data_IF_850436353371
#
_entry.id   IF_850436353371
#
_cell.length_a   1.000
_cell.length_b   1.000
_cell.length_c   1.000
_cell.angle_alpha   90.00
_cell.angle_beta   90.00
_cell.angle_gamma   90.00
#
_symmetry.space_group_name_H-M   'P 1'
#
loop_
_entity.id
_entity.type
_entity.pdbx_description
1 polymer ?
#
# COMPACT_ATOMS: atom_id res chain seq x y z
N UNK A 1 21.74 34.64 1.41
CA UNK A 1 20.73 33.30 1.94
C UNK A 1 19.97 33.65 3.10
N UNK A 2 18.54 33.74 2.60
CA UNK A 2 17.65 33.71 4.15
C UNK A 2 17.85 32.31 4.96
N UNK A 3 18.07 32.55 6.09
CA UNK A 3 17.84 31.59 7.05
C UNK A 3 16.87 30.54 6.56
N UNK A 4 16.56 29.31 5.88
CA UNK A 4 14.94 28.69 6.05
C UNK A 4 14.74 28.22 7.33
N UNK A 5 13.42 28.72 7.17
CA UNK A 5 12.90 28.19 8.28
C UNK A 5 12.59 27.15 8.29
N UNK A 6 12.85 26.36 8.86
CA UNK A 6 12.67 24.89 8.97
C UNK A 6 11.23 24.80 10.16
N UNK A 7 9.97 24.82 9.34
CA UNK A 7 9.27 24.22 10.35
C UNK A 7 7.95 24.33 9.48
N UNK A 8 7.98 22.83 9.09
CA UNK A 8 6.53 22.60 9.10
C UNK A 8 5.75 22.80 9.51
N UNK A 9 4.80 23.40 9.54
CA UNK A 9 3.69 24.29 10.32
C UNK A 9 2.13 24.06 9.55
N UNK A 10 2.11 23.97 8.56
CA UNK A 10 1.12 23.68 7.72
C UNK A 10 0.79 22.94 6.76
N UNK A 11 0.32 22.40 6.01
CA UNK A 11 -0.74 21.68 4.82
C UNK A 11 -1.59 21.83 3.89
N UNK A 12 -1.68 21.82 3.16
CA UNK A 12 -2.93 21.57 1.89
C UNK A 12 -3.16 20.29 1.51
N UNK A 13 -4.23 19.33 1.61
CA UNK A 13 -4.58 18.26 1.63
C UNK A 13 -5.60 17.92 0.59
N UNK A 14 -5.81 16.65 -0.77
CA UNK A 14 -7.03 16.55 -1.61
C UNK A 14 -6.81 15.30 -1.28
N UNK A 15 -8.17 14.92 -1.46
CA UNK A 15 -8.23 12.79 -1.90
C UNK A 15 -8.33 13.11 -3.21
N UNK A 16 -7.88 12.01 -3.53
CA UNK A 16 -7.60 11.28 -5.21
C UNK A 16 -8.45 10.36 -5.49
N UNK A 17 -8.23 9.94 -6.61
CA UNK A 17 -8.80 8.92 -7.56
C UNK A 17 -9.05 7.61 -6.60
N UNK A 18 -8.00 7.55 -6.04
CA UNK A 18 -7.59 5.94 -4.88
C UNK A 18 -8.20 6.37 -3.54
N UNK A 19 -9.49 7.25 -3.30
CA UNK A 19 -9.99 7.86 -2.05
C UNK A 19 -9.27 7.80 -0.87
N UNK A 20 -7.47 7.99 -1.23
CA UNK A 20 -6.80 8.83 -0.35
C UNK A 20 -6.51 10.12 -0.43
N UNK A 21 -6.00 10.15 0.58
CA UNK A 21 -5.84 11.89 1.10
C UNK A 21 -4.18 12.44 0.81
N UNK A 22 -3.94 13.09 0.14
CA UNK A 22 -2.16 13.73 -0.29
C UNK A 22 -2.14 14.99 -0.05
N UNK A 23 -0.96 15.12 0.08
CA UNK A 23 -0.70 16.58 0.17
C UNK A 23 -0.18 17.40 -1.16
N UNK A 24 -1.10 18.53 -1.42
CA UNK A 24 -0.72 19.67 -2.66
C UNK A 24 0.30 20.45 -2.06
N UNK A 25 -0.02 21.26 -1.05
CA UNK A 25 0.59 21.90 -0.64
C UNK A 25 1.46 21.93 0.79
N UNK A 26 3.02 22.53 1.13
CA UNK A 26 3.39 22.17 2.58
C UNK A 26 4.13 23.71 2.76
N UNK A 27 3.98 23.74 4.12
CA UNK A 27 4.83 25.20 4.65
C UNK A 27 6.44 24.70 4.36
N UNK A 28 6.68 23.59 4.58
CA UNK A 28 8.17 23.22 4.56
C UNK A 28 9.04 22.48 3.05
N UNK A 29 8.27 23.70 1.91
CA UNK A 29 8.52 22.83 0.30
C UNK A 29 10.06 22.38 0.04
N UNK A 30 11.33 22.39 1.05
CA UNK A 30 12.86 22.52 0.77
C UNK A 30 13.04 21.35 1.41
N UNK A 31 12.47 20.55 2.45
CA UNK A 31 12.46 19.11 2.78
C UNK A 31 11.71 18.41 2.32
N UNK A 32 10.45 18.88 1.83
CA UNK A 32 9.64 17.54 1.73
C UNK A 32 9.44 17.56 0.09
N UNK A 33 9.26 16.66 -0.46
CA UNK A 33 8.85 16.63 -2.23
C UNK A 33 7.40 16.78 -1.60
N UNK A 34 6.78 17.24 -2.59
CA UNK A 34 4.83 17.63 -2.47
C UNK A 34 4.81 15.78 -3.53
N UNK A 35 5.51 15.90 -4.48
CA UNK A 35 5.04 14.37 -5.53
C UNK A 35 4.93 13.34 -4.69
N UNK A 36 3.66 12.66 -4.72
CA UNK A 36 3.38 11.35 -4.01
C UNK A 36 3.88 11.50 -2.61
N UNK A 37 3.78 12.45 -1.61
CA UNK A 37 3.80 12.68 -0.13
C UNK A 37 2.21 12.36 -0.01
N UNK A 38 1.78 11.16 0.73
CA UNK A 38 0.83 10.72 1.18
C UNK A 38 0.68 11.31 2.80
N UNK A 39 -0.75 11.20 3.57
CA UNK A 39 -1.23 11.78 4.56
C UNK A 39 -2.10 11.25 4.73
N UNK A 40 -2.25 10.22 6.57
CA UNK A 40 -2.99 9.31 6.67
C UNK A 40 -4.05 10.12 7.47
N UNK A 41 -5.46 9.76 7.09
CA UNK A 41 -6.53 10.34 7.79
C UNK A 41 -7.03 9.79 8.84
N UNK A 42 -7.73 10.30 10.04
CA UNK A 42 -8.03 9.68 11.89
C UNK A 42 -8.67 8.46 11.20
N UNK A 43 -9.20 8.20 10.08
CA UNK A 43 -10.34 6.92 10.56
C UNK A 43 -9.08 5.80 9.70
N UNK A 44 -8.24 6.16 9.14
CA UNK A 44 -7.52 5.47 9.08
C UNK A 44 -5.77 4.73 10.17
N UNK A 45 -6.25 5.75 10.53
CA UNK A 45 -5.00 6.07 12.18
C UNK A 45 -5.52 4.95 13.19
N UNK A 46 -6.89 5.19 12.92
CA UNK A 46 -7.53 4.72 14.01
C UNK A 46 -7.82 2.76 13.70
N UNK A 47 -7.94 2.34 12.76
CA UNK A 47 -7.47 1.12 11.86
C UNK A 47 -5.92 0.61 12.33
N UNK A 48 -5.17 1.60 11.98
CA UNK A 48 -3.63 1.69 12.27
C UNK A 48 -3.31 1.31 14.27
N UNK A 49 -4.34 2.09 14.92
CA UNK A 49 -4.20 2.08 16.20
C UNK A 49 -4.26 0.80 17.35
N UNK A 50 -5.78 0.18 16.35
CA UNK A 50 -6.23 -1.48 16.59
C UNK A 50 -5.16 -2.15 16.33
N UNK A 51 -4.60 -2.00 14.96
CA UNK A 51 -3.73 -3.35 14.59
C UNK A 51 -2.16 -3.04 15.35
N UNK A 52 -2.06 -1.96 15.80
CA UNK A 52 -0.67 -1.70 16.73
C UNK A 52 -0.73 -1.90 18.40
N UNK A 53 -2.09 -2.13 18.79
CA UNK A 53 -2.88 -2.35 19.78
C UNK A 53 -2.55 -3.95 19.93
N UNK A 54 -2.31 -4.88 19.04
CA UNK A 54 -1.90 -6.44 19.35
C UNK A 54 -0.49 -6.15 19.64
N UNK A 55 0.25 -5.27 18.83
CA UNK A 55 1.75 -5.38 19.21
C UNK A 55 2.42 -5.15 20.72
N UNK A 56 1.31 -4.69 21.34
CA UNK A 56 1.81 -3.65 22.94
C UNK A 56 2.39 -5.08 23.57
N UNK A 57 1.52 -6.27 23.84
CA UNK A 57 2.26 -7.10 23.93
C UNK A 57 3.42 -8.35 23.79
N UNK A 58 3.90 -7.89 22.54
CA UNK A 58 5.40 -7.79 22.10
C UNK A 58 6.19 -6.66 22.18
N UNK A 59 5.86 -5.31 22.84
CA UNK A 59 7.28 -5.06 22.89
C UNK A 59 6.80 -3.41 21.97
N UNK A 60 5.69 -3.13 21.40
CA UNK A 60 5.37 -1.83 21.10
C UNK A 60 5.77 -0.50 22.17
N UNK A 61 6.88 0.24 21.27
CA UNK A 61 7.01 1.39 21.93
C UNK A 61 6.37 2.86 21.45
N UNK A 62 5.41 3.16 21.69
CA UNK A 62 4.53 4.41 21.64
C UNK A 62 5.22 5.08 21.57
N UNK A 63 6.39 5.58 22.29
CA UNK A 63 7.24 6.89 21.51
C UNK A 63 7.88 6.89 20.41
N UNK A 64 7.92 5.56 19.59
CA UNK A 64 8.16 5.13 18.43
C UNK A 64 6.82 5.65 17.48
N UNK A 65 6.42 5.61 17.86
CA UNK A 65 4.56 5.74 17.55
C UNK A 65 4.29 7.34 17.10
N UNK A 66 4.57 7.90 18.71
CA UNK A 66 4.45 9.54 17.98
C UNK A 66 5.70 9.82 17.61
N UNK A 67 6.69 9.61 17.47
CA UNK A 67 7.30 10.47 16.35
C UNK A 67 7.69 10.47 15.19
N UNK A 68 7.13 8.97 14.84
CA UNK A 68 7.13 8.72 13.34
C UNK A 68 6.33 9.51 12.63
N UNK A 69 5.51 10.58 12.88
CA UNK A 69 3.90 11.13 12.65
C UNK A 69 4.22 12.66 12.93
N UNK A 70 4.42 14.02 11.75
CA UNK A 70 4.01 15.12 12.17
C UNK A 70 2.30 14.98 12.33
N UNK A 71 1.70 15.73 13.36
CA UNK A 71 0.52 15.72 13.58
C UNK A 71 -0.59 17.11 13.18
N UNK A 72 -1.57 16.43 12.88
CA UNK A 72 -2.08 17.74 12.18
C UNK A 72 -3.77 18.14 12.41
N UNK A 73 -3.84 19.03 12.87
CA UNK A 73 -5.66 19.52 12.89
C UNK A 73 -6.12 20.29 11.81
N UNK A 74 -7.70 20.14 11.50
CA UNK A 74 -8.25 20.92 10.51
C UNK A 74 -8.72 21.69 11.00
N UNK A 75 -7.95 22.62 10.06
CA UNK A 75 -7.96 24.50 10.20
C UNK A 75 -8.94 25.21 8.91
N UNK A 76 -8.88 24.85 7.86
CA UNK A 76 -10.31 25.37 7.19
C UNK A 76 -10.43 24.72 6.15
N UNK A 77 -11.94 24.14 5.39
CA UNK A 77 -12.51 23.40 4.33
C UNK A 77 -11.93 24.79 3.38
N UNK A 78 -11.68 23.70 2.40
CA UNK A 78 -11.15 24.10 0.57
C UNK A 78 -12.43 23.91 -0.22
N UNK A 79 -12.58 25.05 -1.00
CA UNK A 79 -13.61 25.36 -1.91
C UNK A 79 -13.96 24.23 -3.26
N UNK A 80 -12.47 23.51 -3.21
CA UNK A 80 -12.22 22.53 -4.26
C UNK A 80 -12.35 21.36 -3.92
N UNK A 81 -12.64 21.21 -2.56
CA UNK A 81 -13.29 19.81 -1.53
C UNK A 81 -11.42 19.52 -0.64
N UNK A 82 -10.34 20.32 -1.10
CA UNK A 82 -9.46 19.93 -0.11
C UNK A 82 -9.75 20.56 0.99
N UNK A 83 -8.74 20.54 1.85
CA UNK A 83 -8.27 20.74 3.74
C UNK A 83 -7.28 21.42 3.52
N UNK A 84 -7.45 22.76 4.55
CA UNK A 84 -6.11 22.96 5.28
C UNK A 84 -5.95 22.61 6.43
N UNK A 85 -4.87 21.97 6.62
CA UNK A 85 -3.90 21.11 8.51
C UNK A 85 -3.16 22.75 8.76
N UNK A 86 -3.52 22.54 10.06
CA UNK A 86 -2.37 23.54 11.34
C UNK A 86 -1.90 21.48 12.12
N UNK A 87 -0.55 22.39 11.53
CA UNK A 87 0.29 21.60 12.59
C UNK A 87 -0.31 21.56 14.39
N UNK A 88 -0.31 20.48 15.02
CA UNK A 88 -0.47 20.32 16.34
C UNK A 88 0.71 19.63 17.34
N UNK A 89 0.77 19.64 18.18
CA UNK A 89 1.96 18.63 18.82
C UNK A 89 1.00 17.83 20.26
N UNK A 90 0.29 17.57 19.98
CA UNK A 90 -0.94 16.20 20.73
C UNK A 90 -0.21 14.86 19.91
N UNK A 91 -0.69 13.77 20.56
CA UNK A 91 -0.04 12.48 20.76
C UNK A 91 -1.25 12.05 19.57
N UNK A 92 -1.21 11.16 18.61
CA UNK A 92 -1.93 10.62 17.86
C UNK A 92 -2.57 9.29 18.52
N UNK A 93 -2.03 8.64 19.67
CA UNK A 93 -2.69 7.91 20.57
C UNK A 93 -2.79 8.01 21.66
N UNK A 94 -3.24 9.48 22.07
CA UNK A 94 -3.49 9.88 23.18
C UNK A 94 -4.67 10.71 23.03
N UNK A 95 -4.95 11.73 21.78
CA UNK A 95 -5.74 12.74 21.66
C UNK A 95 -6.98 11.99 21.38
N UNK A 96 -8.03 12.71 22.30
CA UNK A 96 -9.32 12.60 21.52
C UNK A 96 -9.94 13.12 20.48
N UNK A 97 -9.40 14.27 20.26
CA UNK A 97 -9.22 14.97 18.46
C UNK A 97 -9.16 14.18 17.37
N UNK A 98 -10.26 14.23 16.06
CA UNK A 98 -9.57 13.32 15.08
C UNK A 98 -7.81 14.56 14.34
N UNK A 99 -6.90 13.66 14.15
CA UNK A 99 -6.00 13.98 14.15
C UNK A 99 -5.41 13.60 12.46
N UNK A 100 -4.79 14.43 11.67
CA UNK A 100 -4.05 13.85 10.57
C UNK A 100 -2.45 12.99 10.94
N UNK A 101 -1.89 12.83 10.27
CA UNK A 101 -1.02 11.78 10.35
C UNK A 101 0.26 11.72 8.88
N UNK A 102 1.10 13.36 9.21
CA UNK A 102 2.19 12.69 8.27
C UNK A 102 3.32 12.25 8.63
N UNK A 103 3.83 11.23 7.91
CA UNK A 103 5.29 10.38 7.88
C UNK A 103 6.07 11.49 8.47
N UNK A 104 6.98 11.66 9.24
CA UNK A 104 8.19 11.95 8.91
C UNK A 104 9.45 11.05 8.14
N UNK A 105 9.00 11.78 7.23
CA UNK A 105 10.18 11.07 5.98
C UNK A 105 10.96 11.94 5.46
N UNK A 106 11.65 13.14 6.34
CA UNK A 106 12.85 13.76 5.85
C UNK A 106 14.14 12.51 5.42
N UNK A 107 14.34 11.84 6.34
CA UNK A 107 15.57 10.49 6.25
C UNK A 107 14.66 9.38 6.03
N UNK A 108 14.25 9.16 4.52
CA UNK A 108 14.04 7.60 4.39
C UNK A 108 14.60 6.32 5.17
N UNK A 109 15.85 6.25 5.56
CA UNK A 109 16.98 5.31 6.17
C UNK A 109 17.17 5.53 7.67
N UNK A 110 17.00 6.74 8.01
CA UNK A 110 17.27 6.46 9.53
C UNK A 110 16.18 7.17 10.12
N UNK A 111 15.16 8.11 9.50
CA UNK A 111 14.19 9.29 10.00
C UNK A 111 13.36 8.39 11.05
N UNK A 112 12.56 9.30 11.73
CA UNK A 112 11.38 8.56 12.56
C UNK A 112 10.32 7.20 12.14
N UNK A 113 10.25 7.71 11.03
CA UNK A 113 9.20 7.15 10.28
C UNK A 113 10.02 5.40 9.69
N UNK A 114 11.11 6.17 9.29
CA UNK A 114 12.03 4.80 8.83
C UNK A 114 12.33 3.61 10.31
N UNK A 115 12.71 3.97 11.52
CA UNK A 115 12.48 3.57 12.95
C UNK A 115 11.48 2.94 13.40
N UNK A 116 10.48 3.89 13.22
CA UNK A 116 8.52 2.81 13.26
C UNK A 116 8.72 2.06 12.59
N UNK A 117 8.95 1.55 10.82
CA UNK A 117 8.52 0.73 10.05
C UNK A 117 9.34 -0.35 10.84
N UNK A 118 10.65 0.01 10.84
CA UNK A 118 11.67 -0.91 11.10
C UNK A 118 11.04 -2.00 12.56
N UNK A 119 10.58 -1.11 13.52
CA UNK A 119 10.35 -1.73 14.95
C UNK A 119 8.61 -2.09 14.70
N UNK A 120 7.78 -1.98 14.18
CA UNK A 120 6.73 -2.68 14.03
C UNK A 120 6.87 -3.73 13.06
N UNK A 121 7.71 -3.99 11.74
CA UNK A 121 7.91 -5.13 11.03
C UNK A 121 8.65 -6.39 11.99
N UNK A 122 9.59 -6.00 12.76
CA UNK A 122 10.45 -6.99 13.80
C UNK A 122 8.81 -7.30 14.70
N UNK A 123 8.24 -6.47 15.30
CA UNK A 123 7.27 -7.10 16.12
C UNK A 123 5.98 -7.94 15.84
N UNK A 124 5.76 -7.57 14.34
CA UNK A 124 5.04 -8.68 13.27
C UNK A 124 5.65 -10.16 13.62
N UNK A 125 6.95 -9.70 13.32
CA UNK A 125 7.08 -11.12 12.96
C UNK A 125 7.58 -11.67 13.79
N UNK A 126 7.83 -11.66 14.97
CA UNK A 126 7.98 -11.94 16.38
C UNK A 126 6.33 -12.21 16.74
N UNK A 127 5.36 -11.73 16.60
CA UNK A 127 4.10 -11.92 17.09
C UNK A 127 3.57 -13.29 16.25
N UNK A 128 3.47 -12.97 14.64
CA UNK A 128 3.55 -14.61 13.83
C UNK A 128 4.13 -15.62 14.42
N UNK A 129 5.59 -15.34 14.61
CA UNK A 129 6.25 -16.68 15.45
C UNK A 129 5.20 -17.70 16.54
N UNK A 130 4.74 -16.78 17.04
CA UNK A 130 4.25 -16.89 18.50
C UNK A 130 3.15 -17.12 18.55
N UNK A 131 1.88 -16.94 17.33
CA UNK A 131 0.47 -17.54 16.56
C UNK A 131 0.65 -18.36 16.01
N UNK A 132 1.49 -18.95 14.76
CA UNK A 132 1.58 -19.44 14.02
C UNK A 132 2.65 -20.54 14.13
N UNK A 133 2.65 -22.22 13.96
CA UNK A 133 3.45 -23.19 14.36
C UNK A 133 4.07 -23.01 12.78
N UNK A 134 5.05 -22.50 12.50
CA UNK A 134 5.82 -22.68 10.90
C UNK A 134 7.11 -23.93 11.58
N UNK A 135 6.93 -24.36 10.12
CA UNK A 135 8.01 -25.23 9.82
C UNK A 135 10.02 -25.27 10.04
N UNK A 136 9.42 -23.63 9.58
CA UNK A 136 10.84 -23.20 10.08
C UNK A 136 10.58 -21.86 10.60
N UNK A 137 11.28 -21.01 11.74
CA UNK A 137 11.05 -19.60 12.19
C UNK A 137 10.93 -18.35 11.07
N UNK A 138 9.20 -17.43 10.87
CA UNK A 138 9.85 -16.79 9.54
C UNK A 138 10.61 -15.30 10.19
N UNK A 139 11.31 -14.86 9.11
CA UNK A 139 12.46 -13.49 9.95
C UNK A 139 12.21 -12.35 8.62
N UNK A 140 12.60 -11.21 9.87
CA UNK A 140 12.21 -10.13 8.89
C UNK A 140 12.59 -10.01 7.87
N UNK A 141 13.59 -10.60 7.11
CA UNK A 141 14.24 -10.54 5.83
C UNK A 141 12.90 -11.45 5.08
N UNK A 142 12.18 -12.45 5.23
CA UNK A 142 11.56 -12.99 4.28
C UNK A 142 10.02 -11.69 4.32
N UNK A 143 9.57 -10.80 5.67
CA UNK A 143 8.88 -9.95 5.42
C UNK A 143 8.99 -9.31 4.28
N UNK A 144 10.09 -8.52 4.75
CA UNK A 144 11.11 -7.25 3.83
C UNK A 144 11.12 -7.45 2.63
N UNK A 145 11.49 -9.03 2.05
CA UNK A 145 11.06 -9.19 0.74
C UNK A 145 10.24 -9.41 0.21
N UNK A 146 8.86 -9.55 1.00
CA UNK A 146 7.82 -9.47 -0.19
C UNK A 146 7.36 -8.23 0.09
N UNK A 147 7.16 -7.32 0.71
CA UNK A 147 7.11 -5.62 1.27
C UNK A 147 7.72 -5.51 -0.29
N UNK A 148 9.48 -5.26 -0.55
CA UNK A 148 9.85 -5.05 -1.49
C UNK A 148 9.41 -5.36 -3.07
N UNK A 149 9.06 -6.52 -3.13
CA UNK A 149 8.69 -6.96 -4.21
C UNK A 149 7.35 -6.17 -4.59
N UNK A 150 6.19 -6.31 -3.67
CA UNK A 150 4.90 -4.97 -3.62
C UNK A 150 5.34 -3.70 -4.23
N UNK A 151 6.52 -2.94 -3.49
CA UNK A 151 6.81 -2.05 -3.48
C UNK A 151 7.29 -1.85 -5.15
N UNK A 152 8.50 -2.66 -5.43
CA UNK A 152 8.79 -2.61 -6.86
C UNK A 152 7.55 -3.11 -8.01
N UNK A 153 6.52 -3.42 -7.50
CA UNK A 153 5.51 -3.69 -8.15
C UNK A 153 4.88 -2.22 -8.84
N UNK A 154 4.31 -1.87 -7.99
CA UNK A 154 3.69 -0.38 -7.78
C UNK A 154 4.65 0.63 -8.29
N UNK A 155 5.76 0.40 -7.98
CA UNK A 155 6.94 1.62 -8.88
C UNK A 155 7.20 1.24 -10.15
N UNK A 156 7.26 -0.01 -10.84
CA UNK A 156 7.14 -0.18 -12.35
C UNK A 156 5.65 0.17 -12.87
N UNK A 157 4.27 0.26 -12.15
CA UNK A 157 3.59 0.60 -12.55
C UNK A 157 3.06 2.24 -12.64
N UNK A 158 4.41 2.97 -11.82
CA UNK A 158 4.06 4.27 -11.56
C UNK A 158 3.20 4.85 -11.01
N UNK A 159 2.71 3.98 -9.31
CA UNK A 159 1.96 4.58 -8.68
C UNK A 159 2.80 4.36 -7.19
N UNK A 160 2.90 5.38 -6.66
CA UNK A 160 3.10 6.14 -5.63
C UNK A 160 2.20 4.89 -4.77
N UNK A 161 2.99 4.14 -3.38
CA UNK A 161 2.01 3.59 -2.42
C UNK A 161 2.00 4.93 -1.49
N UNK A 162 0.61 4.80 -0.58
CA UNK A 162 -0.03 5.48 0.33
C UNK A 162 0.59 4.97 1.53
N UNK A 163 1.12 5.57 2.23
CA UNK A 163 1.85 5.07 3.43
C UNK A 163 1.11 4.57 4.38
N UNK A 164 -0.27 4.90 4.82
CA UNK A 164 -1.38 3.85 5.35
C UNK A 164 -1.33 2.29 4.81
N UNK A 165 -1.06 2.02 3.09
CA UNK A 165 -1.34 0.81 2.87
C UNK A 165 -0.03 0.11 3.32
N UNK A 166 1.43 0.81 3.03
CA UNK A 166 2.83 0.58 3.65
C UNK A 166 2.48 0.07 4.60
N UNK A 167 1.77 0.34 5.77
CA UNK A 167 2.01 0.40 7.30
C UNK A 167 0.60 -0.96 7.37
N UNK A 168 -0.50 -1.02 6.95
CA UNK A 168 -1.17 -1.75 7.10
C UNK A 168 -0.84 -2.96 6.44
N UNK A 169 0.00 -3.47 5.26
CA UNK A 169 0.76 -4.37 4.65
C UNK A 169 2.02 -5.19 5.71
N UNK A 170 2.11 -4.37 6.81
CA UNK A 170 3.20 -4.99 7.63
C UNK A 170 2.34 -5.57 8.68
N UNK A 171 1.20 -4.32 9.51
CA UNK A 171 0.66 -4.92 10.63
C UNK A 171 -0.58 -6.08 10.12
N UNK A 172 -1.00 -6.08 9.42
CA UNK A 172 -2.03 -7.14 9.17
C UNK A 172 -1.44 -8.37 8.46
N UNK A 173 0.04 -8.33 8.18
CA UNK A 173 0.37 -9.06 7.10
C UNK A 173 0.63 -10.97 7.72
N UNK A 174 -0.03 -11.48 6.98
CA UNK A 174 -0.07 -13.16 7.10
C UNK A 174 0.37 -13.65 6.19
N UNK A 175 1.51 -14.47 6.32
CA UNK A 175 2.28 -15.86 5.33
C UNK A 175 0.94 -16.81 4.71
N UNK A 176 1.13 -16.45 2.95
CA UNK A 176 0.55 -17.62 2.04
C UNK A 176 0.61 -18.75 3.20
N UNK A 177 -0.80 -19.36 3.11
CA UNK A 177 -1.37 -20.91 3.94
C UNK A 177 -1.92 -20.49 4.76
N UNK A 178 -1.36 -19.90 5.49
CA UNK A 178 -1.72 -19.34 7.11
C UNK A 178 -3.09 -18.56 7.56
N UNK A 179 -3.92 -18.69 8.42
CA UNK A 179 -4.73 -17.64 9.11
C UNK A 179 -4.43 -17.60 10.76
N UNK A 180 -4.81 -16.37 10.96
CA UNK A 180 -4.18 -16.05 12.62
C UNK A 180 -5.81 -16.48 13.33
N UNK A 181 -6.06 -16.97 14.71
CA UNK A 181 -7.01 -17.52 15.65
C UNK A 181 -7.85 -16.36 15.38
N UNK A 182 -7.08 -14.97 15.47
CA UNK A 182 -8.35 -14.20 15.15
C UNK A 182 -9.10 -13.70 14.14
N UNK A 183 -9.31 -14.21 13.03
CA UNK A 183 -9.32 -13.86 12.27
C UNK A 183 -10.41 -15.23 12.04
N UNK A 184 -10.37 -16.28 12.78
CA UNK A 184 -11.49 -17.60 12.77
C UNK A 184 -12.77 -17.57 13.79
N UNK A 185 -12.76 -16.29 14.39
CA UNK A 185 -13.96 -16.16 15.17
C UNK A 185 -15.22 -15.20 14.24
N UNK A 186 -14.74 -14.80 13.20
CA UNK A 186 -15.52 -14.30 12.40
C UNK A 186 -15.76 -15.27 11.01
N UNK A 187 -15.21 -16.37 11.19
CA UNK A 187 -15.78 -18.00 10.55
C UNK A 187 -16.26 -19.27 11.26
N UNK A 188 -16.73 -18.85 12.23
CA UNK A 188 -17.62 -19.61 13.26
C UNK A 188 -18.66 -20.38 12.45
N UNK A 189 -19.30 -19.66 11.09
CA UNK A 189 -20.66 -20.61 10.66
C UNK A 189 -20.24 -21.36 9.37
N UNK A 190 -18.90 -21.57 9.31
CA UNK A 190 -18.03 -22.74 8.44
C UNK A 190 -17.10 -23.74 9.20
N UNK A 191 -17.48 -24.88 9.63
CA UNK A 191 -16.33 -25.88 10.12
C UNK A 191 -16.32 -26.39 8.05
N UNK A 192 -15.35 -26.27 7.80
CA UNK A 192 -14.93 -27.78 7.08
C UNK A 192 -14.90 -28.94 8.07
N UNK A 193 -15.88 -29.87 7.27
CA UNK A 193 -15.47 -31.27 7.89
C UNK A 193 -14.20 -31.66 6.98
N UNK A 194 -13.64 -31.83 7.46
CA UNK A 194 -12.35 -33.23 6.77
C UNK A 194 -13.38 -34.17 7.02
N UNK A 195 -13.41 -34.50 5.84
CA UNK A 195 -13.69 -35.61 5.42
C UNK A 195 -12.15 -36.20 4.28
N UNK A 196 -11.51 -36.55 4.41
CA UNK A 196 -9.80 -36.93 3.86
C UNK A 196 -10.55 -38.12 3.12
N UNK A 197 -11.27 -38.10 2.01
CA UNK A 197 -11.76 -38.91 0.81
C UNK A 197 -10.99 -38.82 -0.35
N UNK A 198 -9.67 -39.23 -0.82
CA UNK A 198 -8.70 -39.25 -1.90
C UNK A 198 -9.81 -39.74 -2.69
N UNK A 199 -10.21 -39.06 -3.89
CA UNK A 199 -10.80 -39.98 -5.32
C UNK A 199 -9.86 -40.54 -5.86
N UNK A 200 -9.46 -42.12 -5.39
CA UNK A 200 -9.03 -43.22 -6.47
C UNK A 200 -9.18 -43.13 -7.97
N UNK A 201 -8.31 -42.69 -8.15
CA UNK A 201 -7.51 -42.12 -9.89
C UNK A 201 -8.11 -43.28 -10.61
N UNK A 202 -9.50 -43.38 -11.02
CA UNK A 202 -9.86 -44.07 -12.21
C UNK A 202 -8.78 -43.92 -13.13
N UNK A 203 -8.57 -45.01 -13.60
CA UNK A 203 -7.44 -45.52 -15.28
C UNK A 203 -8.26 -44.36 -16.18
N UNK A 204 -7.90 -43.53 -16.46
CA UNK A 204 -7.97 -43.14 -18.09
C UNK A 204 -7.31 -44.43 -18.84
N UNK A 205 -8.89 -45.20 -19.45
CA UNK A 205 -8.58 -45.74 -20.56
C UNK A 205 -8.13 -44.94 -21.89
N UNK A 206 -6.59 -44.84 -22.63
CA UNK A 206 -6.45 -44.43 -23.60
C UNK A 206 -7.59 -44.25 -24.41
N UNK A 207 -8.35 -43.27 -24.75
CA UNK A 207 -9.07 -42.97 -26.14
C UNK A 207 -8.42 -42.90 -27.11
N UNK A 208 -8.80 -43.38 -28.44
CA UNK A 208 -7.94 -43.21 -29.83
C UNK A 208 -8.27 -42.21 -30.98
N UNK A 209 -6.83 -41.90 -31.26
CA UNK A 209 -6.53 -40.94 -32.37
C UNK A 209 -7.65 -40.55 -33.00
N UNK A 210 -9.08 -39.39 -32.92
CA UNK A 210 -9.66 -38.87 -34.19
C UNK A 210 -9.61 -37.60 -33.94
N UNK A 211 -8.76 -36.99 -34.79
CA UNK A 211 -9.61 -35.86 -35.35
C UNK A 211 -10.05 -34.78 -34.91
N UNK A 212 -9.12 -33.43 -34.60
CA UNK A 212 -9.38 -32.24 -34.03
C UNK A 212 -9.94 -31.66 -35.19
N UNK A 213 -11.02 -31.05 -35.65
CA UNK A 213 -12.15 -30.20 -36.62
C UNK A 213 -11.90 -28.98 -36.18
N UNK A 214 -10.53 -28.73 -36.50
CA UNK A 214 -10.51 -27.21 -35.76
C UNK A 214 -11.61 -26.15 -36.94
N UNK A 215 -12.95 -25.26 -36.67
CA UNK A 215 -13.81 -24.83 -37.03
C UNK A 215 -12.77 -23.45 -37.15
N UNK A 216 -12.40 -23.11 -38.13
CA UNK A 216 -11.74 -21.95 -38.75
C UNK A 216 -12.88 -21.01 -38.63
N UNK A 217 -12.71 -19.62 -37.57
CA UNK A 217 -13.73 -18.65 -37.59
C UNK A 217 -12.82 -18.05 -38.80
N UNK A 218 -13.68 -17.97 -40.02
CA UNK A 218 -13.03 -17.27 -40.83
C UNK A 218 -13.52 -15.50 -41.01
N UNK A 219 -12.95 -14.10 -40.17
CA UNK A 219 -12.75 -13.06 -40.08
C UNK A 219 -11.76 -11.88 -39.56
N UNK A 220 -10.51 -12.54 -40.27
CA UNK A 220 -9.10 -11.70 -40.35
C UNK A 220 -9.81 -10.75 -41.83
N UNK A 221 -10.62 -9.93 -42.04
CA UNK A 221 -10.45 -9.14 -42.78
C UNK A 221 -9.70 -7.60 -42.40
N UNK A 222 -8.31 -7.85 -43.04
CA UNK A 222 -7.54 -6.60 -43.36
C UNK A 222 -7.81 -6.22 -44.66
N UNK A 223 -8.74 -5.12 -44.64
CA UNK A 223 -8.77 -4.09 -45.80
C UNK A 223 -7.43 -3.37 -46.13
N UNK A 224 -6.89 -4.37 -46.87
CA UNK A 224 -5.33 -3.53 -47.76
C UNK A 224 -6.50 -2.95 -49.16
N UNK A 225 -6.46 -1.71 -49.12
CA UNK A 225 -6.99 -1.30 -50.17
C UNK A 225 -5.61 -0.64 -51.01
N UNK A 226 -5.18 -1.07 -51.92
CA UNK A 226 -3.49 -0.62 -52.67
C UNK A 226 -4.05 0.88 -53.32
N UNK A 227 -2.77 0.85 -53.63
CA UNK A 227 -2.40 2.56 -54.36
C UNK A 227 -3.31 3.41 -55.81
N UNK A 228 -3.28 4.09 -55.69
CA UNK A 228 -2.71 5.08 -56.53
C UNK A 228 -3.38 6.55 -56.31
N UNK A 229 -2.51 7.54 -56.96
CA UNK A 229 -1.20 7.92 -57.55
C UNK A 229 -1.10 9.27 -57.38
N UNK A 230 0.52 9.65 -57.60
CA UNK A 230 1.21 11.00 -58.05
C UNK A 230 0.96 12.19 -57.39
N UNK A 231 1.83 13.21 -57.29
CA UNK A 231 2.60 13.74 -58.22
C UNK A 231 3.47 15.02 -57.34
N UNK A 232 4.76 14.72 -57.00
CA UNK A 232 5.90 15.50 -57.75
C UNK A 232 6.13 16.93 -56.47
N UNK A 233 7.26 16.92 -56.34
CA UNK A 233 8.39 17.99 -55.89
C UNK A 233 8.25 18.63 -57.02
N UNK A 234 8.54 20.28 -57.44
CA UNK A 234 9.67 21.19 -56.34
C UNK A 234 9.57 21.96 -57.11
N UNK A 235 9.86 23.32 -56.03
CA UNK A 235 10.47 24.73 -56.09
C UNK A 235 9.70 25.69 -57.30
N UNK A 236 9.72 26.76 -56.41
CA UNK A 236 9.94 28.70 -56.59
C UNK A 236 9.48 29.26 -57.77
N UNK A 237 9.39 30.70 -56.92
CA UNK A 237 9.83 31.81 -57.75
C UNK A 237 8.53 32.43 -58.10
N UNK A 238 7.86 33.53 -58.21
CA UNK A 238 7.65 34.44 -58.75
C UNK A 238 6.99 35.69 -57.90
#
# INVERSE_FOLDING_TARGET
MGKANKRLDWCEVHLREDSNWWVGEISDDVNFDVEGLSIIDPKQFLQIHESLDSLTEYGLDSEIVDNAFFTFEIAEELKDGGVKLNRVRDSLLKADDLLFALPDIMDEEKGPYADFIKHVTKLRVLMLNDLIDFPEPYTVENLEEILREKESTAFMEGRHEHSYEEIISILEFVPDGFQLETDLDDAVDKKPEVKEEYPELETVEEAPEEEARLEKQENLRWDEEEEEENTAEEKESG
#
